data_IF_598792158182
#
_entry.id   IF_598792158182
#
_cell.length_a   1.000
_cell.length_b   1.000
_cell.length_c   1.000
_cell.angle_alpha   90.00
_cell.angle_beta   90.00
_cell.angle_gamma   90.00
#
_symmetry.space_group_name_H-M   'P 1'
#
loop_
_entity.id
_entity.type
_entity.pdbx_description
1 polymer ?
#
# COMPACT_ATOMS: atom_id res chain seq x y z
N UNK A 1 -0.77 -20.12 10.09
CA UNK A 1 -0.83 -18.69 8.97
C UNK A 1 0.33 -18.58 8.05
N UNK A 2 -0.39 -18.07 6.58
CA UNK A 2 0.34 -17.79 5.67
C UNK A 2 1.10 -16.81 5.88
N UNK A 3 2.64 -17.45 5.43
CA UNK A 3 3.51 -16.17 5.42
C UNK A 3 3.63 -15.82 4.38
N UNK A 4 4.08 -14.12 4.06
CA UNK A 4 3.99 -13.22 3.39
C UNK A 4 5.44 -12.82 3.44
N UNK A 5 5.98 -12.92 2.05
CA UNK A 5 7.49 -12.67 2.06
C UNK A 5 7.89 -11.28 0.85
N UNK A 6 8.86 -10.57 1.29
CA UNK A 6 9.03 -9.55 0.27
C UNK A 6 10.90 -10.16 -0.04
N UNK A 7 10.80 -9.92 -1.25
CA UNK A 7 12.15 -10.16 -1.77
C UNK A 7 12.53 -9.08 -2.81
N UNK A 8 13.75 -8.70 -2.78
CA UNK A 8 14.26 -7.81 -3.80
C UNK A 8 15.32 -8.35 -5.11
N UNK A 9 14.57 -8.84 -5.93
CA UNK A 9 15.92 -9.53 -7.19
C UNK A 9 16.18 -8.70 -7.92
N UNK A 10 16.12 -7.60 -8.12
CA UNK A 10 17.29 -6.43 -8.19
C UNK A 10 17.20 -5.13 -7.59
N UNK A 11 18.41 -4.39 -7.23
CA UNK A 11 18.17 -3.59 -6.70
C UNK A 11 19.65 -2.60 -6.97
N UNK A 12 19.24 -1.67 -7.72
CA UNK A 12 20.46 -0.94 -7.97
C UNK A 12 20.84 0.56 -6.98
N UNK A 13 22.24 0.84 -6.63
CA UNK A 13 22.31 1.92 -5.43
C UNK A 13 23.20 2.63 -6.04
N UNK A 14 22.61 4.05 -6.15
CA UNK A 14 23.46 4.80 -6.76
C UNK A 14 23.88 5.84 -5.53
N UNK A 15 24.95 5.97 -5.30
CA UNK A 15 25.62 6.35 -3.78
C UNK A 15 26.40 7.95 -4.35
N UNK A 16 26.09 8.94 -3.70
CA UNK A 16 26.43 10.00 -3.84
C UNK A 16 26.99 10.87 -1.98
N UNK A 17 27.78 11.02 -1.46
CA UNK A 17 28.16 11.79 -0.23
C UNK A 17 27.35 11.88 0.80
N UNK A 18 25.92 12.76 -0.45
CA UNK A 18 24.82 13.04 0.40
C UNK A 18 23.58 12.76 0.03
N UNK A 19 23.22 11.78 -0.91
CA UNK A 19 21.94 11.68 -1.46
C UNK A 19 22.27 10.10 -2.06
N UNK A 20 21.52 9.22 -1.92
CA UNK A 20 21.29 8.18 -1.96
C UNK A 20 20.25 7.83 -2.67
N UNK A 21 20.26 7.20 -4.41
CA UNK A 21 19.30 6.73 -5.16
C UNK A 21 19.21 5.37 -5.34
N UNK A 22 18.04 4.51 -4.84
CA UNK A 22 17.88 2.90 -4.83
C UNK A 22 16.52 3.38 -6.08
N UNK A 23 16.94 1.94 -6.68
CA UNK A 23 15.29 1.44 -7.51
C UNK A 23 15.93 -0.18 -7.60
N UNK A 24 14.52 -0.52 -8.21
CA UNK A 24 14.90 -2.10 -8.27
C UNK A 24 13.12 -2.75 -7.98
N UNK A 25 13.33 -3.90 -8.10
CA UNK A 25 12.19 -4.60 -7.61
C UNK A 25 11.68 -5.58 -7.19
N UNK A 26 10.64 -5.10 -6.21
CA UNK A 26 10.17 -6.19 -5.20
C UNK A 26 9.73 -7.47 -5.37
N UNK A 27 9.73 -8.15 -5.26
CA UNK A 27 8.73 -9.45 -5.18
C UNK A 27 7.75 -9.51 -4.29
N UNK A 28 6.25 -9.82 -4.77
CA UNK A 28 5.91 -10.33 -3.41
C UNK A 28 5.18 -11.75 -3.69
N UNK A 29 5.47 -12.80 -2.72
CA UNK A 29 5.71 -13.83 -2.82
C UNK A 29 5.01 -14.29 -0.75
N UNK A 30 4.67 -15.60 -1.00
CA UNK A 30 4.08 -16.37 0.16
C UNK A 30 3.90 -17.91 -0.30
N UNK A 31 3.65 -18.36 0.65
CA UNK A 31 3.54 -19.87 0.68
C UNK A 31 2.60 -20.73 -0.31
N UNK A 32 1.51 -19.60 -1.30
CA UNK A 32 0.80 -20.28 -2.14
C UNK A 32 1.63 -19.55 -3.47
N UNK A 33 2.92 -19.02 -3.63
CA UNK A 33 3.47 -18.43 -4.76
C UNK A 33 3.91 -17.04 -4.63
N UNK A 34 3.84 -16.26 -5.85
CA UNK A 34 4.29 -15.11 -6.40
C UNK A 34 2.92 -14.26 -6.55
N UNK A 35 2.96 -13.10 -6.04
CA UNK A 35 1.49 -12.54 -6.00
C UNK A 35 1.73 -10.91 -7.03
N UNK A 36 2.85 -10.71 -6.71
CA UNK A 36 3.05 -9.84 -8.31
C UNK A 36 4.27 -9.35 -8.04
N UNK A 37 4.78 -8.12 -8.84
CA UNK A 37 5.56 -7.78 -8.60
C UNK A 37 5.91 -5.61 -8.61
N UNK A 38 6.35 -5.14 -7.25
CA UNK A 38 6.43 -3.74 -7.31
C UNK A 38 7.70 -3.19 -7.61
N UNK A 39 7.54 -2.16 -8.60
CA UNK A 39 8.42 -1.18 -8.29
C UNK A 39 8.99 -0.74 -7.48
N UNK A 40 10.22 -0.16 -6.93
CA UNK A 40 10.26 0.79 -5.88
C UNK A 40 11.91 1.38 -6.16
N UNK A 41 11.34 3.02 -6.00
CA UNK A 41 12.58 4.06 -6.09
C UNK A 41 12.70 4.66 -4.44
N UNK A 42 14.14 4.88 -4.45
CA UNK A 42 13.82 5.79 -3.20
C UNK A 42 15.19 7.11 -3.11
N UNK A 43 15.03 7.92 -2.79
CA UNK A 43 15.49 9.37 -3.04
C UNK A 43 16.04 9.35 -1.44
N UNK A 44 16.62 9.58 -1.40
CA UNK A 44 17.22 9.86 0.32
C UNK A 44 18.56 10.33 0.49
N UNK A 45 18.69 11.37 1.52
CA UNK A 45 19.23 12.37 2.24
C UNK A 45 20.18 12.10 3.20
N UNK A 46 21.67 12.03 3.25
CA UNK A 46 21.87 11.60 4.28
C UNK A 46 22.44 13.00 5.48
N UNK A 47 22.09 12.88 6.15
CA UNK A 47 21.66 13.96 7.42
C UNK A 47 22.68 13.56 8.31
N UNK A 48 23.84 14.37 8.88
CA UNK A 48 24.11 13.63 9.65
C UNK A 48 24.62 11.95 10.06
N UNK A 49 24.75 11.72 8.89
CA UNK A 49 25.46 10.16 9.02
C UNK A 49 24.29 9.34 9.14
N UNK A 50 23.55 9.51 8.58
CA UNK A 50 21.69 8.82 8.47
C UNK A 50 21.65 9.03 7.38
N UNK A 51 20.64 7.96 6.47
CA UNK A 51 19.61 7.93 5.74
C UNK A 51 18.38 8.21 6.32
N UNK A 52 18.32 9.71 6.16
CA UNK A 52 17.14 10.61 7.50
C UNK A 52 16.04 11.07 6.90
N UNK A 53 16.31 11.87 5.65
CA UNK A 53 15.15 12.38 4.69
C UNK A 53 15.03 11.81 3.34
N UNK A 54 14.19 12.01 3.13
CA UNK A 54 13.27 11.80 1.72
C UNK A 54 12.33 11.37 1.04
N UNK A 55 12.26 10.73 -0.09
CA UNK A 55 11.08 10.03 -0.74
C UNK A 55 11.37 8.56 -1.48
N UNK A 56 10.07 8.04 -0.69
CA UNK A 56 9.95 6.31 -1.63
C UNK A 56 8.99 6.58 -2.70
N UNK A 57 8.95 5.99 -3.35
CA UNK A 57 8.21 5.79 -4.81
C UNK A 57 8.03 4.19 -4.84
N UNK A 58 6.59 3.80 -4.79
CA UNK A 58 6.22 2.32 -5.22
C UNK A 58 5.31 2.60 -6.66
N UNK A 59 5.42 1.49 -7.23
CA UNK A 59 4.45 1.03 -8.46
C UNK A 59 3.98 0.06 -8.18
N UNK A 60 2.94 -0.92 -8.42
CA UNK A 60 2.67 -2.00 -9.07
C UNK A 60 1.35 -2.27 -9.59
N UNK A 61 1.35 -3.28 -10.87
CA UNK A 61 0.15 -3.72 -11.73
C UNK A 61 -0.29 -5.27 -11.59
N UNK A 62 -1.64 -4.80 -10.83
CA UNK A 62 -2.45 -6.06 -10.67
C UNK A 62 -1.43 -6.96 -9.71
N UNK A 63 -1.62 -6.77 -8.65
CA UNK A 63 -1.10 -7.27 -7.24
C UNK A 63 -2.08 -7.66 -6.57
N UNK A 64 -1.68 -9.34 -6.27
CA UNK A 64 -2.63 -9.89 -5.46
C UNK A 64 -2.12 -9.83 -3.83
N UNK A 65 -2.75 -8.76 -3.32
CA UNK A 65 -2.71 -8.62 -1.66
C UNK A 65 -3.88 -9.49 -0.57
N UNK A 66 -3.96 -10.67 -1.18
CA UNK A 66 -4.82 -11.00 -0.40
C UNK A 66 -4.02 -11.65 0.75
N UNK A 67 -2.86 -12.32 1.01
CA UNK A 67 -1.70 -12.76 2.01
C UNK A 67 -1.50 -11.74 3.04
N UNK A 68 -1.71 -10.85 2.40
CA UNK A 68 -1.66 -9.18 3.46
C UNK A 68 -2.70 -8.83 4.44
N UNK A 69 -3.97 -8.65 3.62
CA UNK A 69 -5.25 -8.00 4.03
C UNK A 69 -5.99 -9.16 4.87
N UNK A 70 -5.19 -10.57 4.41
CA UNK A 70 -6.49 -11.20 5.33
C UNK A 70 -6.14 -11.55 6.81
N UNK A 71 -4.91 -10.50 7.20
CA UNK A 71 -4.94 -10.29 8.29
C UNK A 71 -5.46 -9.42 9.49
N UNK A 72 -6.27 -8.63 8.46
CA UNK A 72 -6.59 -7.29 9.46
C UNK A 72 -8.25 -7.67 8.93
N UNK A 73 -8.65 -8.35 8.45
CA UNK A 73 -10.33 -9.23 8.56
C UNK A 73 -10.50 -9.84 9.56
N UNK A 74 -11.89 -9.77 9.85
CA UNK A 74 -12.30 -10.00 11.17
C UNK A 74 -12.42 -11.98 10.97
N UNK A 75 -12.83 -12.30 12.13
CA UNK A 75 -12.32 -14.16 12.12
C UNK A 75 -13.74 -14.63 11.12
N UNK A 76 -14.54 -14.11 10.88
CA UNK A 76 -15.90 -14.80 10.56
C UNK A 76 -16.01 -14.07 8.73
N UNK A 77 -15.18 -13.76 8.56
CA UNK A 77 -15.06 -12.94 6.96
C UNK A 77 -13.57 -13.51 6.68
N UNK A 78 -14.51 -14.81 4.99
CA UNK A 78 -12.76 -14.89 4.45
C UNK A 78 -12.54 -14.34 3.04
N UNK A 79 -11.51 -13.44 3.19
CA UNK A 79 -11.12 -12.69 1.71
C UNK A 79 -10.79 -14.00 0.92
N UNK A 80 -11.41 -13.75 -0.38
CA UNK A 80 -11.57 -14.69 -1.57
C UNK A 80 -10.17 -14.44 -2.46
N UNK A 81 -10.38 -12.88 -2.65
CA UNK A 81 -9.67 -12.43 -3.78
C UNK A 81 -9.67 -10.66 -3.52
N UNK A 82 -8.00 -10.22 -3.81
CA UNK A 82 -7.54 -8.85 -3.28
C UNK A 82 -6.24 -8.17 -4.36
N UNK A 83 -6.75 -7.82 -5.98
CA UNK A 83 -6.21 -7.24 -6.72
C UNK A 83 -6.50 -5.86 -7.01
N UNK A 84 -4.85 -5.30 -7.05
CA UNK A 84 -5.05 -3.89 -6.76
C UNK A 84 -3.53 -3.44 -8.25
N UNK A 85 -3.97 -2.32 -8.47
CA UNK A 85 -2.83 -1.86 -9.04
C UNK A 85 -2.65 -0.37 -8.22
N UNK A 86 -1.52 0.07 -8.05
CA UNK A 86 -1.49 1.38 -7.25
C UNK A 86 -0.08 1.85 -7.79
N UNK A 87 -0.16 3.40 -7.06
CA UNK A 87 1.14 3.84 -7.24
C UNK A 87 1.14 5.06 -5.70
N UNK A 88 2.58 4.82 -5.48
CA UNK A 88 2.48 5.41 -4.27
C UNK A 88 3.48 6.49 -3.53
N UNK A 89 3.70 7.46 -2.82
CA UNK A 89 5.06 8.18 -2.84
C UNK A 89 4.82 8.32 -0.88
N UNK A 90 5.87 7.80 -0.42
CA UNK A 90 6.07 7.73 1.30
C UNK A 90 7.38 9.28 1.28
N UNK A 91 7.18 9.62 2.33
CA UNK A 91 7.81 11.19 2.82
C UNK A 91 8.97 10.61 4.23
N UNK A 92 9.85 10.40 4.10
CA UNK A 92 10.97 10.16 4.96
C UNK A 92 11.63 11.69 5.66
N UNK A 93 11.44 11.56 6.87
CA UNK A 93 12.18 12.58 7.92
C UNK A 93 12.36 12.34 9.23
N UNK A 94 13.71 11.99 9.40
CA UNK A 94 14.92 11.66 10.34
C UNK A 94 14.64 9.87 11.00
N UNK A 95 14.43 9.92 9.89
CA UNK A 95 14.21 8.09 9.76
C UNK A 95 13.40 7.31 9.60
N UNK A 96 11.80 8.10 10.00
CA UNK A 96 10.77 7.91 10.14
C UNK A 96 9.55 8.15 8.75
N UNK A 97 8.78 6.97 8.59
CA UNK A 97 7.53 7.32 7.59
C UNK A 97 6.60 8.67 8.00
N UNK A 98 6.81 9.90 7.51
CA UNK A 98 6.14 11.23 8.21
C UNK A 98 4.59 11.21 7.15
N UNK A 99 4.70 10.44 6.22
CA UNK A 99 3.08 10.46 5.65
C UNK A 99 3.21 9.71 4.25
N UNK A 100 2.05 10.15 3.07
CA UNK A 100 2.32 9.94 1.89
C UNK A 100 1.20 10.02 1.24
N UNK A 101 1.00 10.12 -0.30
CA UNK A 101 -0.19 9.61 -1.09
C UNK A 101 -0.41 7.84 -1.84
N UNK A 102 -1.02 7.36 -1.68
CA UNK A 102 -1.03 6.08 -2.15
C UNK A 102 -2.65 6.61 -3.89
N UNK A 103 -2.05 6.08 -4.78
CA UNK A 103 -3.48 6.09 -5.45
C UNK A 103 -3.34 4.43 -6.21
N UNK A 104 -4.81 4.13 -5.91
CA UNK A 104 -5.46 2.47 -5.88
C UNK A 104 -5.99 3.66 -7.83
N UNK A 105 -4.87 2.87 -8.83
CA UNK A 105 -5.80 3.10 -9.98
C UNK A 105 -6.96 2.26 -10.53
N UNK A 106 -6.93 1.16 -10.31
CA UNK A 106 -7.98 0.14 -10.14
C UNK A 106 -7.97 -1.44 -9.46
N UNK A 107 -8.46 -2.09 -8.64
CA UNK A 107 -8.59 -2.82 -8.14
C UNK A 107 -9.74 -3.73 -7.56
N UNK A 108 -9.73 -4.85 -7.08
CA UNK A 108 -11.33 -5.08 -5.98
C UNK A 108 -10.75 -5.96 -5.20
N UNK A 109 -11.77 -6.06 -4.16
CA UNK A 109 -11.19 -7.54 -3.59
C UNK A 109 -13.11 -8.24 -3.15
N UNK A 110 -12.55 -9.50 -2.98
CA UNK A 110 -13.95 -10.71 -2.54
C UNK A 110 -14.45 -11.01 -1.61
N UNK A 111 -14.91 -11.23 -0.53
CA UNK A 111 -15.06 -11.96 0.79
C UNK A 111 -16.28 -12.95 0.67
N UNK A 112 -16.19 -13.89 1.14
CA UNK A 112 -17.48 -14.30 1.85
C UNK A 112 -17.80 -14.26 3.12
N UNK A 113 -18.93 -13.71 3.01
CA UNK A 113 -19.88 -13.35 4.43
C UNK A 113 -20.79 -14.10 4.40
N UNK A 114 -21.36 -14.38 5.41
CA UNK A 114 -22.59 -15.33 6.08
C UNK A 114 -23.33 -15.72 5.58
N UNK A 115 -23.69 -15.29 4.36
CA UNK A 115 -24.66 -15.70 3.54
C UNK A 115 -24.93 -15.29 1.81
N UNK A 116 -23.30 -14.88 1.66
CA UNK A 116 -22.98 -14.28 0.35
C UNK A 116 -21.85 -13.75 -0.14
N UNK A 117 -20.96 -14.20 -1.02
CA UNK A 117 -20.16 -13.22 -1.62
C UNK A 117 -20.20 -12.39 -1.42
N UNK A 118 -19.56 -11.59 -0.80
CA UNK A 118 -19.51 -9.54 -1.44
C UNK A 118 -18.09 -9.50 -2.31
N UNK A 119 -18.38 -7.85 -3.01
CA UNK A 119 -17.38 -7.28 -3.96
C UNK A 119 -17.26 -6.23 -3.24
N UNK A 120 -16.18 -5.46 -3.23
CA UNK A 120 -15.57 -4.11 -3.89
C UNK A 120 -15.07 -4.04 -4.49
N UNK A 121 -14.60 -2.98 -5.69
CA UNK A 121 -13.95 -2.61 -6.37
C UNK A 121 -14.02 -0.64 -6.27
N UNK A 122 -12.31 -0.65 -6.83
CA UNK A 122 -12.15 1.06 -6.51
C UNK A 122 -12.08 1.11 -7.73
N UNK A 123 -11.74 2.94 -8.35
CA UNK A 123 -11.38 3.13 -9.75
C UNK A 123 -11.03 4.47 -9.13
N UNK A 124 -9.52 4.74 -9.57
CA UNK A 124 -9.09 6.10 -9.37
C UNK A 124 -9.60 6.70 -8.10
N UNK A 125 -9.02 6.21 -7.43
CA UNK A 125 -9.10 6.37 -5.26
C UNK A 125 -7.57 6.86 -5.19
N UNK A 126 -7.70 7.88 -4.66
CA UNK A 126 -6.39 8.41 -3.86
C UNK A 126 -6.76 8.77 -2.49
N UNK A 127 -5.78 8.13 -1.62
CA UNK A 127 -5.58 8.09 -0.11
C UNK A 127 -4.46 9.05 0.39
N UNK A 128 -4.61 10.20 1.38
CA UNK A 128 -3.64 10.49 1.48
C UNK A 128 -3.04 10.09 3.09
N UNK A 129 -1.75 9.99 3.59
CA UNK A 129 -1.43 9.49 4.71
C UNK A 129 -0.63 10.10 5.99
N UNK A 130 -1.24 10.75 6.27
CA UNK A 130 -0.24 11.58 7.83
C UNK A 130 -0.12 10.97 8.75
N UNK A 131 1.18 10.92 9.58
CA UNK A 131 1.51 10.59 10.75
C UNK A 131 1.35 11.54 11.63
N UNK A 132 0.34 11.04 12.57
CA UNK A 132 -0.14 12.15 13.98
C UNK A 132 1.10 11.63 14.81
N UNK A 133 0.72 12.29 15.98
CA UNK A 133 1.43 11.79 17.10
C UNK A 133 0.43 11.83 18.77
N UNK A 134 -0.51 10.87 18.91
CA UNK A 134 0.39 9.47 18.33
C UNK A 134 -0.43 9.15 17.14
N UNK A 135 -0.15 8.25 16.63
CA UNK A 135 -1.04 7.28 15.28
C UNK A 135 -1.00 8.30 14.02
N UNK A 136 -2.10 7.90 13.11
CA UNK A 136 -2.02 8.01 11.39
C UNK A 136 -3.28 8.70 11.17
N UNK A 137 -2.98 9.58 10.81
CA UNK A 137 -4.90 10.30 10.02
C UNK A 137 -4.37 9.57 8.49
N UNK A 138 -5.82 9.39 8.08
CA UNK A 138 -6.15 8.81 6.46
C UNK A 138 -7.09 9.43 6.55
N UNK A 139 -7.17 10.29 5.05
CA UNK A 139 -7.76 11.15 4.24
C UNK A 139 -8.10 10.59 2.50
N UNK A 140 -9.41 10.20 2.32
CA UNK A 140 -9.84 9.82 0.92
C UNK A 140 -10.86 11.00 0.14
N UNK A 141 -10.45 12.16 -0.25
CA UNK A 141 -11.15 12.77 -0.39
C UNK A 141 -12.73 13.02 -1.91
N UNK A 142 -12.15 11.87 -2.24
CA UNK A 142 -13.63 11.52 -3.31
C UNK A 142 -13.28 9.67 -2.80
N UNK A 143 -14.39 9.29 -2.21
CA UNK A 143 -14.60 7.80 -2.66
C UNK A 143 -15.24 7.45 -3.75
N UNK A 144 -14.40 6.56 -4.73
CA UNK A 144 -14.62 6.32 -5.57
C UNK A 144 -14.95 4.63 -5.70
N UNK A 145 -16.01 4.25 -4.87
CA UNK A 145 -16.15 2.83 -4.50
C UNK A 145 -17.39 1.99 -5.04
N UNK A 146 -17.61 1.06 -5.19
CA UNK A 146 -18.27 0.22 -6.13
C UNK A 146 -18.72 -1.09 -5.16
N UNK A 147 -20.24 -1.27 -3.92
CA UNK A 147 -19.81 -2.38 -3.04
C UNK A 147 -21.32 -3.25 -4.24
N UNK A 148 -20.95 -4.32 -4.22
CA UNK A 148 -21.96 -5.54 -4.64
C UNK A 148 -22.67 -5.29 -6.09
N UNK A 149 -21.54 -4.02 -6.95
CA UNK A 149 -22.32 -3.95 -8.11
C UNK A 149 -23.07 -2.13 -7.97
N UNK A 150 -23.36 -1.81 -6.93
CA UNK A 150 -23.81 -0.41 -6.21
C UNK A 150 -22.72 0.74 -5.88
N UNK A 151 -23.07 1.43 -6.78
CA UNK A 151 -21.89 2.35 -6.15
C UNK A 151 -22.43 3.21 -5.10
N UNK A 152 -20.84 3.33 -4.44
CA UNK A 152 -20.98 3.80 -2.64
C UNK A 152 -21.17 4.90 -2.58
N UNK A 153 -21.95 6.33 -1.72
CA UNK A 153 -21.93 7.36 -1.77
C UNK A 153 -20.67 7.80 -2.24
N UNK A 154 -20.81 8.87 -2.67
CA UNK A 154 -19.28 9.75 -3.22
C UNK A 154 -19.75 10.56 -2.40
N UNK A 155 -18.13 11.60 -1.87
CA UNK A 155 -18.15 11.80 -0.58
C UNK A 155 -16.23 11.81 -0.14
N UNK A 156 -15.67 13.00 1.00
CA UNK A 156 -14.33 12.70 1.51
C UNK A 156 -14.75 11.90 2.89
N UNK A 157 -13.33 10.90 3.23
CA UNK A 157 -13.39 10.30 4.34
C UNK A 157 -12.30 10.22 4.95
N UNK A 158 -12.52 10.71 6.20
CA UNK A 158 -11.36 10.78 6.71
C UNK A 158 -10.91 9.91 8.14
N UNK A 159 -10.31 9.27 8.49
CA UNK A 159 -10.07 8.00 9.40
C UNK A 159 -8.94 8.29 10.15
N UNK A 160 -9.27 8.16 11.25
CA UNK A 160 -7.78 8.01 12.58
C UNK A 160 -7.35 7.16 13.43
N UNK A 161 -6.34 6.70 13.12
CA UNK A 161 -5.47 5.36 13.87
C UNK A 161 -5.29 5.25 15.15
N UNK A 162 -5.19 5.25 16.51
CA UNK A 162 -4.48 5.42 17.48
C UNK A 162 -4.18 4.24 17.85
N UNK A 163 -2.70 3.62 17.95
CA UNK A 163 -2.36 2.65 18.96
C UNK A 163 -2.61 2.17 19.76
#
# INVERSE_FOLDING_TARGET
GQRAELAIPQLTWLNDPRRHRAEGLVSLSSLTGQHGVMQVRMDLRDDEGLLSNGRVWLQADDIDLKPWLGKWMQDNIALETAQFSLEGWMTIDKGDVTGGDVWLKQGGASWLGEKQTHTLSVDNLTAHITRENPGWQFSIPDTRITMDGKPWPSGALTLAWIP
#
